data_IF_426665967151
#
_entry.id   IF_426665967151
#
_cell.length_a   1.000
_cell.length_b   1.000
_cell.length_c   1.000
_cell.angle_alpha   90.00
_cell.angle_beta   90.00
_cell.angle_gamma   90.00
#
_symmetry.space_group_name_H-M   'P 1'
#
loop_
_entity.id
_entity.type
_entity.pdbx_description
1 polymer ?
#
# COMPACT_ATOMS: atom_id res chain seq x y z
N UNK A 1 36.05 -41.40 33.87
CA UNK A 1 36.85 -41.55 32.81
C UNK A 1 36.10 -41.07 31.79
N UNK A 2 37.24 -39.93 31.08
CA UNK A 2 37.81 -39.28 30.33
C UNK A 2 37.80 -37.89 30.05
N UNK A 3 38.71 -37.21 30.40
CA UNK A 3 39.11 -35.75 29.99
C UNK A 3 39.42 -35.58 28.57
N UNK A 4 39.08 -34.38 27.92
CA UNK A 4 39.94 -34.03 27.20
C UNK A 4 39.14 -32.41 26.89
N UNK A 5 39.63 -31.22 27.71
CA UNK A 5 40.94 -30.02 27.35
C UNK A 5 40.70 -29.29 26.21
N UNK A 6 40.64 -28.00 26.61
CA UNK A 6 40.61 -26.99 25.62
C UNK A 6 42.25 -26.87 24.91
N UNK A 7 42.32 -26.11 23.33
CA UNK A 7 43.36 -24.73 23.88
C UNK A 7 42.90 -23.05 24.02
N UNK A 8 43.75 -22.50 24.37
CA UNK A 8 43.34 -20.94 24.68
C UNK A 8 44.43 -20.56 22.97
N UNK A 9 44.06 -19.62 22.70
CA UNK A 9 44.80 -19.28 21.53
C UNK A 9 44.79 -17.64 21.21
N UNK A 10 44.88 -16.60 21.76
CA UNK A 10 45.67 -15.53 21.32
C UNK A 10 45.25 -14.05 20.63
N UNK A 11 44.80 -13.40 21.23
CA UNK A 11 45.08 -11.68 21.35
C UNK A 11 45.84 -11.79 19.74
N UNK A 12 44.64 -11.07 19.15
CA UNK A 12 45.47 -9.79 17.74
C UNK A 12 44.58 -8.43 18.08
N UNK A 13 45.69 -7.99 18.42
CA UNK A 13 45.64 -6.23 18.73
C UNK A 13 45.58 -5.99 17.30
N UNK A 14 44.96 -5.33 16.37
CA UNK A 14 45.08 -4.66 15.46
C UNK A 14 44.58 -3.00 15.75
N UNK A 15 45.65 -2.23 15.71
CA UNK A 15 46.21 -0.68 15.88
C UNK A 15 44.99 -0.31 14.98
N UNK A 16 44.48 0.45 14.86
CA UNK A 16 43.93 1.66 13.90
C UNK A 16 45.05 3.09 14.14
N UNK A 17 45.54 3.20 13.11
CA UNK A 17 46.68 4.03 12.69
C UNK A 17 45.28 5.25 11.79
N UNK A 18 45.62 6.13 12.97
CA UNK A 18 45.32 7.71 12.07
C UNK A 18 45.49 8.22 10.74
N UNK A 19 44.59 8.12 10.17
CA UNK A 19 45.02 9.09 8.22
C UNK A 19 44.05 10.15 8.15
N UNK A 20 44.44 10.69 8.52
CA UNK A 20 43.48 12.69 8.10
C UNK A 20 43.83 12.49 6.42
N UNK A 21 42.84 13.43 6.35
CA UNK A 21 42.56 14.06 5.20
C UNK A 21 42.13 13.45 3.75
N UNK A 22 40.93 13.26 3.34
CA UNK A 22 40.62 13.36 1.79
C UNK A 22 39.41 14.30 1.78
N UNK A 23 39.83 15.51 1.33
CA UNK A 23 38.95 16.68 0.97
C UNK A 23 37.79 15.93 -0.09
N UNK A 24 36.39 15.86 0.49
CA UNK A 24 35.47 15.78 -0.07
C UNK A 24 34.87 16.82 -0.77
N UNK A 25 35.27 17.28 -2.16
CA UNK A 25 34.74 17.96 -3.07
C UNK A 25 33.06 17.83 -2.95
N UNK A 26 32.52 18.29 -3.03
CA UNK A 26 31.12 18.59 -3.22
C UNK A 26 30.86 19.34 -4.75
N UNK A 27 30.98 18.42 -5.92
CA UNK A 27 30.13 18.86 -6.98
C UNK A 27 29.22 17.53 -7.38
N UNK A 28 27.82 17.88 -6.89
CA UNK A 28 26.70 17.83 -7.73
C UNK A 28 25.27 18.27 -7.31
N UNK A 29 25.14 18.84 -8.83
CA UNK A 29 24.48 20.40 -8.77
C UNK A 29 23.39 19.48 -8.91
N UNK A 30 22.24 20.03 -8.04
CA UNK A 30 20.80 19.35 -7.08
C UNK A 30 19.92 20.33 -7.49
N UNK A 31 20.40 21.13 -8.10
CA UNK A 31 19.50 22.83 -8.76
C UNK A 31 18.17 21.92 -10.13
N UNK A 32 17.02 21.52 -9.14
CA UNK A 32 15.58 21.46 -9.44
C UNK A 32 15.03 20.58 -8.96
N UNK A 33 15.02 20.35 -7.53
CA UNK A 33 13.64 19.69 -6.89
C UNK A 33 12.94 20.85 -6.56
N UNK A 34 12.18 21.42 -6.64
CA UNK A 34 11.63 22.21 -6.04
C UNK A 34 10.88 21.90 -4.84
N UNK A 35 11.37 21.93 -3.62
CA UNK A 35 11.29 21.52 -2.65
C UNK A 35 9.76 22.15 -2.27
N UNK A 36 9.12 21.57 -1.88
CA UNK A 36 7.91 21.82 -1.26
C UNK A 36 8.00 22.19 0.14
N UNK A 37 8.21 23.82 0.62
CA UNK A 37 8.53 23.72 1.79
C UNK A 37 7.07 24.76 2.18
N UNK A 38 7.36 23.99 3.65
CA UNK A 38 5.92 24.41 4.49
C UNK A 38 5.36 26.04 4.19
N UNK A 39 4.76 26.11 3.93
CA UNK A 39 4.41 28.20 3.91
C UNK A 39 4.11 28.21 5.08
N UNK A 40 4.34 29.83 5.31
CA UNK A 40 3.79 30.25 6.41
C UNK A 40 2.26 30.39 6.45
N UNK A 41 1.14 30.10 7.32
CA UNK A 41 -0.20 30.25 7.45
C UNK A 41 -0.79 31.70 6.72
N UNK A 42 -0.25 32.84 7.21
CA UNK A 42 -0.33 34.15 7.60
C UNK A 42 0.24 34.89 6.39
N UNK A 43 1.68 34.77 5.74
CA UNK A 43 1.59 35.25 4.62
C UNK A 43 1.84 34.41 3.57
N UNK A 44 2.07 33.19 3.25
CA UNK A 44 2.56 32.30 2.57
C UNK A 44 4.06 32.15 2.08
N UNK A 45 4.63 33.30 2.81
CA UNK A 45 6.78 32.95 2.84
C UNK A 45 6.80 31.58 3.51
N UNK A 46 7.92 30.98 2.21
CA UNK A 46 8.45 29.76 2.24
C UNK A 46 9.51 29.27 3.19
N UNK A 47 9.73 30.14 3.60
CA UNK A 47 11.14 29.95 4.96
C UNK A 47 10.62 30.49 6.30
N UNK A 48 10.94 29.71 7.09
CA UNK A 48 10.30 29.80 8.41
C UNK A 48 11.60 29.12 9.59
N UNK A 49 12.46 29.08 10.67
CA UNK A 49 13.04 28.87 11.86
C UNK A 49 12.38 27.97 12.56
N UNK A 50 12.08 27.00 13.21
CA UNK A 50 11.88 26.44 14.11
C UNK A 50 12.83 26.69 15.48
N UNK A 51 11.64 27.70 16.50
CA UNK A 51 12.32 27.38 17.56
C UNK A 51 12.57 27.14 19.10
N UNK A 52 11.13 26.19 18.75
CA UNK A 52 11.47 25.04 19.48
C UNK A 52 10.97 23.28 19.42
N UNK A 53 11.12 22.37 19.95
CA UNK A 53 10.46 21.31 19.26
C UNK A 53 10.39 20.35 20.89
N UNK A 54 9.46 19.92 20.73
CA UNK A 54 9.16 18.53 21.95
C UNK A 54 8.63 17.53 21.42
N UNK A 55 8.46 16.63 22.35
CA UNK A 55 7.88 15.51 22.20
C UNK A 55 5.79 15.77 23.02
N UNK A 56 5.66 15.18 22.14
CA UNK A 56 3.73 15.82 22.17
C UNK A 56 3.74 13.56 21.82
N UNK A 57 3.89 13.57 23.01
CA UNK A 57 3.40 11.83 23.93
C UNK A 57 2.53 11.50 23.17
N UNK A 58 0.72 12.07 23.81
CA UNK A 58 -0.16 11.18 23.51
C UNK A 58 -0.73 11.50 22.49
N UNK A 59 -0.02 11.85 21.52
CA UNK A 59 -0.37 12.36 19.76
C UNK A 59 0.44 11.42 19.20
N UNK A 60 1.75 11.00 19.26
CA UNK A 60 2.93 9.89 19.13
C UNK A 60 3.52 10.86 18.00
N UNK A 61 3.73 11.84 18.53
CA UNK A 61 4.40 13.45 17.58
C UNK A 61 5.13 13.87 17.90
N UNK A 62 6.06 14.92 16.93
CA UNK A 62 6.85 15.66 17.73
C UNK A 62 6.57 17.42 16.96
N UNK A 63 6.16 17.89 18.00
CA UNK A 63 5.63 19.07 18.19
C UNK A 63 6.23 20.52 18.31
N UNK A 64 6.35 21.16 16.95
CA UNK A 64 7.65 22.41 16.81
C UNK A 64 6.71 23.52 16.64
N UNK A 65 7.00 24.74 17.43
CA UNK A 65 7.15 25.96 16.94
C UNK A 65 8.10 26.55 16.30
N UNK A 66 7.08 27.08 15.36
CA UNK A 66 8.34 28.34 14.18
C UNK A 66 7.81 29.62 14.24
N UNK A 67 8.36 30.09 13.69
CA UNK A 67 8.65 31.82 13.62
C UNK A 67 9.02 32.05 11.49
N UNK A 68 7.99 32.21 11.01
CA UNK A 68 8.31 32.83 10.27
C UNK A 68 9.64 34.03 9.99
N UNK A 69 10.31 33.91 8.82
CA UNK A 69 11.37 34.98 8.70
C UNK A 69 11.18 36.22 8.04
N UNK A 70 9.79 36.15 7.54
CA UNK A 70 9.26 37.13 7.15
C UNK A 70 8.60 38.18 7.59
N UNK A 71 7.00 37.79 8.12
CA UNK A 71 6.19 38.09 8.95
C UNK A 71 6.53 38.15 10.75
N UNK A 72 7.17 37.51 10.83
CA UNK A 72 7.85 36.83 12.60
C UNK A 72 6.78 36.46 13.31
N UNK A 73 5.78 35.95 12.63
CA UNK A 73 4.40 35.49 13.10
C UNK A 73 4.95 34.09 14.00
N UNK A 74 4.63 33.84 14.91
CA UNK A 74 4.94 32.12 15.47
C UNK A 74 3.22 31.25 15.17
N UNK A 75 3.88 30.31 14.45
CA UNK A 75 2.76 29.24 14.02
C UNK A 75 3.88 27.39 14.87
N UNK A 76 3.01 26.46 14.79
CA UNK A 76 2.72 25.39 15.42
C UNK A 76 2.65 24.38 14.28
N UNK A 77 3.33 23.19 14.13
CA UNK A 77 3.25 21.95 13.38
C UNK A 77 3.29 21.28 13.59
N UNK A 78 3.01 19.57 13.78
CA UNK A 78 3.02 18.52 13.80
C UNK A 78 3.86 17.71 13.21
N UNK A 79 4.81 16.66 13.40
CA UNK A 79 5.53 15.86 13.08
C UNK A 79 4.56 14.72 12.73
N UNK A 80 3.94 14.07 12.50
CA UNK A 80 3.29 12.57 12.69
C UNK A 80 4.09 11.52 11.45
N UNK A 81 4.13 10.11 11.68
CA UNK A 81 4.25 9.33 11.34
C UNK A 81 2.75 8.70 10.60
N UNK A 82 3.38 9.27 9.50
CA UNK A 82 1.58 8.72 8.61
C UNK A 82 1.93 6.90 8.09
N UNK A 83 0.80 5.96 8.91
CA UNK A 83 0.60 4.64 8.24
C UNK A 83 -0.25 4.86 7.55
N UNK A 84 -0.62 5.55 6.46
CA UNK A 84 -1.98 5.27 5.27
C UNK A 84 -1.54 4.23 4.58
N UNK A 85 -2.33 3.88 4.32
CA UNK A 85 -1.79 2.44 3.13
C UNK A 85 -2.07 3.32 1.66
N UNK A 86 -1.24 3.64 1.02
CA UNK A 86 -0.97 4.10 -0.42
C UNK A 86 -1.26 2.46 -1.56
N UNK A 87 -2.13 2.86 -2.53
CA UNK A 87 -2.15 2.52 -3.83
C UNK A 87 -1.36 2.84 -4.97
N UNK A 88 -0.56 2.01 -5.36
CA UNK A 88 0.35 2.16 -6.73
C UNK A 88 -0.29 1.99 -7.36
N UNK A 89 -0.62 2.90 -8.71
CA UNK A 89 -1.44 2.55 -10.11
C UNK A 89 -0.33 1.81 -11.05
N UNK A 90 -1.29 1.60 -12.08
CA UNK A 90 -0.56 1.20 -13.31
C UNK A 90 0.60 2.02 -14.02
N UNK A 91 0.35 3.14 -13.78
CA UNK A 91 1.20 4.35 -14.41
C UNK A 91 2.15 4.73 -13.54
N UNK A 92 2.35 4.08 -12.04
CA UNK A 92 3.48 4.12 -11.12
C UNK A 92 3.04 5.74 -10.30
N UNK A 93 2.20 6.28 -10.35
CA UNK A 93 1.27 6.92 -9.42
C UNK A 93 1.08 6.28 -8.06
N UNK A 94 1.37 6.94 -7.07
CA UNK A 94 0.98 6.86 -6.09
C UNK A 94 -0.60 7.61 -5.60
N UNK A 95 -1.13 6.96 -4.69
CA UNK A 95 -3.36 7.56 -4.39
C UNK A 95 -2.87 6.48 -3.26
N UNK A 96 -3.52 7.62 -2.00
CA UNK A 96 -4.20 7.02 -0.58
C UNK A 96 -5.30 6.17 -1.06
N UNK A 97 -5.26 4.88 0.02
CA UNK A 97 -6.20 4.09 -0.22
C UNK A 97 -7.66 4.82 0.32
N UNK A 98 -8.41 4.66 -0.55
CA UNK A 98 -9.65 5.54 -0.26
C UNK A 98 -10.62 4.12 -0.26
N UNK A 99 -11.28 3.94 0.87
CA UNK A 99 -12.04 3.04 1.33
C UNK A 99 -13.29 2.96 0.18
N UNK A 100 -14.15 4.17 0.34
CA UNK A 100 -15.39 4.80 -0.86
C UNK A 100 -15.10 4.12 -2.07
N UNK A 101 -13.93 4.17 -2.91
CA UNK A 101 -13.46 3.91 -4.30
C UNK A 101 -13.77 2.32 -4.63
N UNK A 102 -13.15 1.74 -3.29
CA UNK A 102 -13.13 0.34 -3.18
C UNK A 102 -14.73 -0.45 -3.01
N UNK A 103 -15.50 0.14 -2.12
CA UNK A 103 -17.14 -0.57 -2.00
C UNK A 103 -18.21 0.45 -3.16
N UNK A 104 -17.40 1.45 -3.59
CA UNK A 104 -18.72 1.53 -4.94
C UNK A 104 -17.92 0.90 -6.05
N UNK A 105 -16.75 0.27 -6.44
CA UNK A 105 -16.37 -0.46 -7.43
C UNK A 105 -16.77 -1.61 -6.81
N UNK A 106 -17.31 -2.54 -6.13
CA UNK A 106 -17.05 -3.73 -5.68
C UNK A 106 -18.79 -3.08 -5.52
N UNK A 107 -19.44 -2.44 -5.49
CA UNK A 107 -21.01 -2.50 -5.17
C UNK A 107 -21.25 -2.64 -7.13
N UNK A 108 -20.60 -1.91 -7.72
CA UNK A 108 -21.58 -1.88 -8.99
C UNK A 108 -21.01 -3.21 -9.76
N UNK A 109 -20.03 -3.70 -9.01
CA UNK A 109 -19.97 -5.25 -9.99
C UNK A 109 -21.27 -6.20 -9.14
N UNK A 110 -21.89 -5.81 -7.58
CA UNK A 110 -22.73 -6.55 -7.26
C UNK A 110 -24.49 -6.18 -7.47
N UNK A 111 -24.55 -5.46 -8.48
CA UNK A 111 -25.92 -4.73 -8.89
C UNK A 111 -26.32 -5.58 -8.87
N UNK A 112 -27.79 -6.05 -8.66
CA UNK A 112 -28.45 -7.78 -8.83
C UNK A 112 -28.11 -8.92 -8.56
N UNK A 113 -27.33 -9.04 -7.80
CA UNK A 113 -26.75 -10.26 -7.33
C UNK A 113 -27.16 -10.37 -5.69
N UNK A 114 -27.00 -11.18 -5.00
CA UNK A 114 -27.23 -12.04 -3.82
C UNK A 114 -26.44 -10.65 -3.14
N UNK A 115 -25.46 -10.48 -3.20
CA UNK A 115 -24.92 -9.37 -2.00
C UNK A 115 -25.48 -7.85 -1.86
N UNK A 116 -25.72 -7.61 -0.34
CA UNK A 116 -25.99 -6.63 0.01
C UNK A 116 -25.17 -5.39 -0.22
N UNK A 117 -25.46 -3.92 0.14
CA UNK A 117 -24.57 -3.53 -0.07
C UNK A 117 -23.54 -3.36 1.44
N UNK A 118 -24.72 -3.92 2.57
CA UNK A 118 -23.79 -3.60 4.03
C UNK A 118 -22.79 -4.72 3.83
N UNK A 119 -23.00 -5.91 3.13
CA UNK A 119 -22.20 -7.34 2.78
C UNK A 119 -20.74 -6.43 2.17
N UNK A 120 -21.01 -5.67 1.07
CA UNK A 120 -20.24 -5.06 -0.18
C UNK A 120 -19.30 -4.55 1.35
N UNK A 121 -19.94 -3.68 1.77
CA UNK A 121 -18.95 -2.65 3.16
C UNK A 121 -18.15 -3.40 4.25
N UNK A 122 -18.66 -4.79 4.33
CA UNK A 122 -17.88 -5.24 5.57
C UNK A 122 -16.56 -6.16 4.59
N UNK A 123 -17.02 -6.48 3.75
CA UNK A 123 -15.94 -7.14 2.48
C UNK A 123 -14.91 -6.10 2.41
N UNK A 124 -15.09 -4.88 2.18
CA UNK A 124 -13.89 -3.91 2.15
C UNK A 124 -13.29 -3.30 3.31
N UNK A 125 -14.10 -3.24 4.61
CA UNK A 125 -13.46 -2.96 5.79
C UNK A 125 -12.50 -4.20 5.58
N UNK A 126 -12.52 -5.64 5.81
CA UNK A 126 -11.95 -6.83 6.25
C UNK A 126 -10.82 -6.55 5.26
N UNK A 127 -11.00 -6.24 3.74
CA UNK A 127 -9.70 -6.43 3.11
C UNK A 127 -9.07 -5.18 3.51
N UNK A 128 -9.39 -4.15 4.22
CA UNK A 128 -8.56 -2.94 4.44
C UNK A 128 -7.71 -3.07 6.09
N UNK A 129 -8.48 -4.05 6.79
CA UNK A 129 -8.12 -4.76 8.11
C UNK A 129 -6.83 -5.63 7.69
N UNK A 130 -7.42 -6.48 6.94
CA UNK A 130 -6.39 -7.38 6.47
C UNK A 130 -4.93 -7.12 6.01
N UNK A 131 -5.09 -6.46 4.98
CA UNK A 131 -3.73 -5.74 4.79
C UNK A 131 -3.01 -4.84 5.71
N UNK A 132 -3.86 -3.99 6.49
CA UNK A 132 -3.12 -3.49 7.70
C UNK A 132 -2.42 -4.01 8.43
N UNK A 133 -2.64 -5.45 9.15
CA UNK A 133 -2.69 -6.41 10.09
C UNK A 133 -1.57 -7.00 9.75
N UNK A 134 -1.65 -7.09 8.16
CA UNK A 134 0.34 -7.65 7.56
C UNK A 134 1.04 -6.49 7.73
N UNK A 135 0.93 -4.97 8.19
CA UNK A 135 1.66 -4.33 7.61
C UNK A 135 2.06 -3.65 6.74
N UNK A 136 1.19 -4.02 5.63
CA UNK A 136 0.78 -3.66 3.94
C UNK A 136 1.47 -1.95 4.10
N UNK A 137 2.06 -1.18 4.07
CA UNK A 137 1.91 0.47 3.20
C UNK A 137 1.25 0.40 2.00
N UNK A 138 2.14 -0.37 1.65
CA UNK A 138 1.81 -0.08 -0.35
C UNK A 138 0.83 -1.71 -1.01
N UNK A 139 0.39 -0.83 -1.38
CA UNK A 139 -0.10 -2.22 -2.53
C UNK A 139 -0.37 -1.84 -4.11
N UNK A 140 -0.37 -2.22 -4.57
CA UNK A 140 -0.25 -2.23 -6.51
C UNK A 140 -2.10 -2.69 -6.55
N UNK A 141 -2.75 -1.71 -7.53
CA UNK A 141 -3.80 -1.45 -7.84
C UNK A 141 -4.17 -2.72 -8.60
N UNK A 142 -3.63 -3.73 -8.78
CA UNK A 142 -3.27 -4.88 -9.83
C UNK A 142 -3.39 -5.94 -8.64
N UNK A 143 -2.95 -6.11 -7.74
CA UNK A 143 -2.93 -6.41 -6.12
C UNK A 143 -4.14 -6.85 -5.65
N UNK A 144 -4.13 -5.17 -5.33
CA UNK A 144 -5.86 -5.43 -4.61
C UNK A 144 -7.18 -5.44 -5.22
N UNK A 145 -6.92 -5.78 -6.98
CA UNK A 145 -8.12 -6.26 -7.61
C UNK A 145 -8.11 -7.78 -7.73
N UNK A 146 -7.15 -8.30 -7.22
CA UNK A 146 -7.29 -10.19 -7.28
C UNK A 146 -7.16 -10.78 -5.62
N UNK A 147 -7.45 -9.56 -4.61
CA UNK A 147 -7.95 -9.64 -3.52
C UNK A 147 -8.84 -9.72 -3.50
N UNK A 148 -9.82 -8.36 -4.12
CA UNK A 148 -11.74 -8.30 -4.66
C UNK A 148 -12.47 -9.23 -5.02
N UNK A 149 -10.97 -9.30 -6.24
CA UNK A 149 -11.85 -11.05 -6.97
C UNK A 149 -12.09 -12.09 -6.10
N UNK A 150 -11.23 -12.31 -5.04
CA UNK A 150 -10.93 -13.81 -4.51
C UNK A 150 -12.24 -13.70 -3.65
N UNK A 151 -11.87 -12.39 -3.24
CA UNK A 151 -13.64 -12.40 -1.77
C UNK A 151 -14.43 -12.28 -2.69
N UNK A 152 -15.00 -11.43 -4.00
CA UNK A 152 -15.90 -11.90 -4.40
C UNK A 152 -16.66 -13.14 -4.96
N UNK A 153 -15.38 -13.89 -5.45
CA UNK A 153 -15.52 -15.63 -5.92
C UNK A 153 -15.98 -16.78 -5.15
N UNK A 154 -15.74 -16.23 -3.56
CA UNK A 154 -15.87 -17.03 -2.55
C UNK A 154 -17.45 -16.85 -2.39
N UNK A 155 -17.97 -15.86 -2.57
CA UNK A 155 -19.41 -15.29 -1.83
C UNK A 155 -20.40 -14.91 -3.46
N UNK A 156 -20.17 -14.75 -4.18
CA UNK A 156 -21.47 -14.16 -5.81
C UNK A 156 -20.14 -14.80 -7.17
N UNK A 157 -20.35 -15.99 -7.68
CA UNK A 157 -19.49 -15.88 -9.06
C UNK A 157 -19.98 -15.17 -10.26
N UNK A 158 -21.35 -14.59 -10.01
CA UNK A 158 -22.05 -13.37 -11.32
C UNK A 158 -20.78 -11.80 -10.81
N UNK A 159 -20.87 -11.52 -9.75
CA UNK A 159 -20.44 -10.47 -8.79
C UNK A 159 -18.96 -10.73 -9.18
N UNK A 160 -17.99 -12.06 -9.24
CA UNK A 160 -16.81 -11.82 -9.33
C UNK A 160 -16.72 -11.60 -11.19
N UNK A 161 -17.39 -12.56 -11.82
CA UNK A 161 -17.55 -12.63 -13.67
C UNK A 161 -17.58 -10.86 -13.96
N UNK A 162 -18.30 -10.09 -13.25
CA UNK A 162 -18.82 -8.48 -13.47
C UNK A 162 -17.50 -7.44 -13.25
N UNK A 163 -16.87 -7.88 -11.62
CA UNK A 163 -15.69 -7.10 -11.61
C UNK A 163 -14.59 -7.21 -12.25
N UNK A 164 -14.29 -8.89 -12.73
CA UNK A 164 -13.34 -9.66 -13.58
C UNK A 164 -13.38 -8.48 -14.82
N UNK A 165 -14.54 -8.35 -15.38
CA UNK A 165 -14.93 -7.61 -16.92
C UNK A 165 -14.63 -6.27 -16.97
N UNK A 166 -14.65 -5.57 -15.91
CA UNK A 166 -13.96 -4.28 -15.73
C UNK A 166 -12.50 -4.10 -15.43
N UNK A 167 -12.31 -4.89 -14.13
CA UNK A 167 -10.95 -4.52 -14.12
C UNK A 167 -9.57 -5.74 -14.73
N UNK A 168 -9.82 -6.77 -15.51
CA UNK A 168 -8.62 -7.49 -16.35
C UNK A 168 -9.08 -7.16 -17.67
N UNK A 169 -10.09 -6.07 -17.93
CA UNK A 169 -10.21 -5.69 -19.64
C UNK A 169 -10.19 -6.65 -20.74
N UNK A 170 -10.45 -7.98 -20.69
CA UNK A 170 -10.28 -9.17 -21.29
C UNK A 170 -10.26 -8.03 -22.68
N UNK A 171 -9.31 -8.56 -23.91
CA UNK A 171 -9.85 -8.11 -25.03
C UNK A 171 -10.56 -9.38 -25.95
N UNK A 172 -10.74 -10.18 -26.18
CA UNK A 172 -12.06 -10.93 -26.39
C UNK A 172 -12.52 -11.94 -25.77
N UNK A 173 -13.37 -12.38 -26.78
CA UNK A 173 -14.84 -13.49 -25.91
C UNK A 173 -14.30 -14.97 -25.48
N UNK A 174 -12.72 -15.16 -26.22
CA UNK A 174 -12.10 -16.19 -25.77
C UNK A 174 -11.48 -16.33 -24.17
N UNK A 175 -11.09 -14.92 -23.75
CA UNK A 175 -10.68 -14.91 -22.80
C UNK A 175 -11.35 -14.73 -21.43
N UNK A 176 -12.39 -13.64 -21.47
CA UNK A 176 -13.56 -14.35 -20.94
C UNK A 176 -14.10 -15.58 -20.80
N UNK A 177 -14.25 -16.42 -21.62
CA UNK A 177 -14.79 -17.90 -21.34
C UNK A 177 -13.63 -18.86 -20.80
N UNK A 178 -12.40 -18.25 -21.34
CA UNK A 178 -11.16 -19.16 -20.20
C UNK A 178 -11.32 -19.07 -18.21
N UNK A 179 -11.68 -17.56 -18.27
CA UNK A 179 -11.95 -16.67 -17.00
C UNK A 179 -13.33 -17.60 -16.11
N UNK A 180 -14.13 -18.20 -16.94
CA UNK A 180 -15.73 -18.72 -16.61
C UNK A 180 -15.49 -19.65 -16.17
N UNK A 181 -14.45 -20.73 -17.65
CA UNK A 181 -14.50 -22.29 -17.18
C UNK A 181 -13.26 -22.36 -16.05
N UNK A 182 -12.70 -21.60 -15.76
CA UNK A 182 -11.28 -22.02 -14.49
C UNK A 182 -12.34 -21.72 -13.20
N UNK A 183 -13.77 -20.86 -13.25
CA UNK A 183 -15.23 -20.90 -12.07
C UNK A 183 -15.30 -21.84 -11.75
N UNK A 184 -16.28 -22.40 -13.01
CA UNK A 184 -17.49 -23.00 -12.97
C UNK A 184 -16.77 -24.66 -12.78
N UNK A 185 -17.51 -25.01 -11.52
CA UNK A 185 -17.27 -26.49 -11.54
C UNK A 185 -17.27 -27.31 -12.34
N UNK A 186 -16.27 -28.52 -12.89
CA UNK A 186 -15.99 -29.33 -13.79
C UNK A 186 -17.61 -30.67 -13.94
N UNK A 187 -18.37 -30.23 -12.75
CA UNK A 187 -19.59 -31.61 -12.78
C UNK A 187 -20.99 -30.91 -13.33
N UNK A 188 -21.00 -29.84 -14.33
CA UNK A 188 -22.09 -29.57 -14.96
C UNK A 188 -21.84 -29.53 -16.50
N UNK A 189 -20.87 -30.40 -17.17
CA UNK A 189 -20.75 -30.52 -18.60
C UNK A 189 -20.85 -31.92 -19.14
N UNK A 190 -21.39 -32.78 -18.29
CA UNK A 190 -21.21 -34.21 -18.33
C UNK A 190 -22.60 -35.52 -18.47
N UNK A 191 -23.67 -34.04 -18.42
CA UNK A 191 -24.89 -34.59 -17.95
C UNK A 191 -25.68 -34.53 -19.54
N UNK A 192 -25.12 -32.95 -20.28
CA UNK A 192 -25.84 -33.20 -21.85
C UNK A 192 -25.26 -34.19 -22.64
N UNK A 193 -24.27 -34.30 -22.76
CA UNK A 193 -23.56 -35.75 -23.66
C UNK A 193 -24.02 -37.19 -23.61
N UNK A 194 -24.61 -37.50 -22.93
CA UNK A 194 -25.48 -38.91 -22.37
C UNK A 194 -27.02 -39.05 -22.53
N UNK A 195 -27.39 -37.38 -22.88
CA UNK A 195 -28.94 -37.23 -23.45
C UNK A 195 -28.96 -37.98 -24.56
N UNK A 196 -27.47 -37.57 -25.51
CA UNK A 196 -28.28 -37.55 -27.12
C UNK A 196 -28.00 -38.92 -27.59
N UNK A 197 -27.34 -39.85 -27.29
CA UNK A 197 -27.11 -41.28 -27.81
C UNK A 197 -28.19 -42.20 -27.23
N UNK A 198 -29.47 -42.21 -26.93
CA UNK A 198 -30.28 -42.97 -26.37
C UNK A 198 -31.95 -42.31 -27.03
N UNK A 199 -31.81 -42.12 -28.35
CA UNK A 199 -32.89 -41.98 -29.63
C UNK A 199 -32.56 -42.60 -30.57
#
# INVERSE_FOLDING_TARGET
MLRIAAPVGSSQLLQFSDQKNGSFQKKGDLSNRSSKRMKCPFCNHEESKVTDSRDAVELNAIRRRRECCQCMRRFTTFETVDLSLQVKKRDGTYEDFQQEKLIHGMDAACRHTRISHDQVRAMAYKIKADLMARGVREIGSRELGEIVMQNLKETDVVAYIRFACVYKRFKDIQELLEAIRLIAPQQELNEDANAVEKK
#
